data_IF_191901644551
#
_entry.id   IF_191901644551
#
_cell.length_a   1.000
_cell.length_b   1.000
_cell.length_c   1.000
_cell.angle_alpha   90.00
_cell.angle_beta   90.00
_cell.angle_gamma   90.00
#
_symmetry.space_group_name_H-M   'P 1'
#
loop_
_entity.id
_entity.type
_entity.pdbx_description
1 polymer ?
#
# COMPACT_ATOMS: atom_id res chain seq x y z
N UNK A 1 0.83 -9.93 -13.38
CA UNK A 1 0.74 -11.21 -13.41
C UNK A 1 -0.09 -11.99 -12.51
N UNK A 2 -1.12 -13.01 -11.98
CA UNK A 2 -1.88 -13.22 -10.82
C UNK A 2 -0.88 -14.49 -10.44
N UNK A 3 -0.60 -14.23 -9.06
CA UNK A 3 0.92 -15.07 -8.42
C UNK A 3 -0.24 -16.88 -8.51
N UNK A 4 -1.24 -16.99 -8.90
CA UNK A 4 -2.10 -18.34 -8.17
C UNK A 4 -1.01 -18.80 -9.99
N UNK A 5 -1.66 -17.85 -10.85
CA UNK A 5 -1.61 -18.94 -12.43
C UNK A 5 -0.21 -19.31 -12.52
N UNK A 6 0.96 -18.03 -12.03
CA UNK A 6 2.09 -18.82 -11.83
C UNK A 6 2.36 -20.52 -11.21
N UNK A 7 1.67 -20.50 -9.97
CA UNK A 7 2.12 -21.50 -9.32
C UNK A 7 0.99 -22.97 -10.68
N UNK A 8 -0.31 -22.87 -10.85
CA UNK A 8 -1.29 -23.48 -11.98
C UNK A 8 0.25 -24.09 -13.00
N UNK A 9 1.14 -22.76 -13.62
CA UNK A 9 1.66 -23.37 -14.90
C UNK A 9 2.67 -24.50 -13.95
N UNK A 10 3.50 -24.15 -13.11
CA UNK A 10 4.62 -24.74 -12.74
C UNK A 10 3.99 -25.82 -12.46
N UNK A 11 3.01 -26.32 -11.66
CA UNK A 11 2.08 -27.56 -11.43
C UNK A 11 2.04 -28.52 -12.83
N UNK A 12 1.45 -27.66 -13.34
CA UNK A 12 1.25 -28.39 -15.16
C UNK A 12 2.94 -28.76 -15.61
N UNK A 13 3.37 -27.95 -15.25
CA UNK A 13 4.79 -28.18 -16.41
C UNK A 13 5.76 -29.37 -15.19
N UNK A 14 5.69 -29.16 -13.82
CA UNK A 14 6.13 -30.41 -12.95
C UNK A 14 5.33 -31.66 -12.78
N UNK A 15 4.42 -31.41 -13.54
CA UNK A 15 3.33 -33.15 -12.94
C UNK A 15 3.38 -33.48 -11.83
N UNK A 16 2.78 -34.77 -11.74
CA UNK A 16 2.78 -35.17 -10.41
C UNK A 16 4.27 -35.82 -10.02
N UNK A 17 5.31 -35.85 -10.98
CA UNK A 17 6.72 -36.35 -10.07
C UNK A 17 7.47 -34.98 -9.30
N UNK A 18 6.60 -33.71 -9.20
CA UNK A 18 7.52 -32.40 -8.27
C UNK A 18 7.06 -32.42 -6.80
N UNK A 19 7.76 -32.99 -6.19
CA UNK A 19 7.74 -32.82 -4.64
C UNK A 19 7.23 -31.42 -4.19
N UNK A 20 5.78 -30.98 -3.70
CA UNK A 20 5.20 -29.59 -3.25
C UNK A 20 6.41 -28.76 -2.43
N UNK A 21 7.53 -29.66 -1.91
CA UNK A 21 8.05 -28.79 -1.12
C UNK A 21 9.12 -27.92 -2.15
N UNK A 22 9.65 -28.58 -3.29
CA UNK A 22 10.56 -28.01 -4.26
C UNK A 22 9.36 -27.54 -5.15
N UNK A 23 8.57 -27.34 -5.75
CA UNK A 23 7.60 -26.29 -6.17
C UNK A 23 7.51 -25.44 -5.23
N UNK A 24 7.40 -24.74 -4.00
CA UNK A 24 6.86 -24.18 -3.54
C UNK A 24 8.58 -23.36 -3.12
N UNK A 25 9.55 -23.98 -2.91
CA UNK A 25 10.67 -23.33 -2.46
C UNK A 25 10.95 -22.17 -4.39
N UNK A 26 10.84 -23.08 -5.41
CA UNK A 26 10.81 -22.17 -6.68
C UNK A 26 10.07 -21.29 -6.91
N UNK A 27 8.41 -21.67 -6.60
CA UNK A 27 7.42 -20.68 -6.42
C UNK A 27 7.80 -19.05 -6.05
N UNK A 28 8.15 -19.28 -4.17
CA UNK A 28 8.85 -18.64 -3.82
C UNK A 28 9.61 -17.70 -4.41
N UNK A 29 10.87 -18.12 -4.81
CA UNK A 29 12.00 -17.45 -5.05
C UNK A 29 11.73 -16.77 -6.55
N UNK A 30 10.11 -17.25 -7.54
CA UNK A 30 10.16 -16.11 -8.31
C UNK A 30 8.98 -14.72 -7.72
N UNK A 31 9.02 -14.56 -6.60
CA UNK A 31 8.26 -13.48 -5.90
C UNK A 31 8.94 -12.43 -5.78
N UNK A 32 8.58 -11.16 -5.58
CA UNK A 32 9.27 -10.10 -5.31
C UNK A 32 9.18 -10.23 -3.68
N UNK A 33 10.87 -10.02 -3.16
CA UNK A 33 11.24 -9.85 -2.06
C UNK A 33 10.10 -9.34 -0.95
N UNK A 34 9.61 -8.38 -1.17
CA UNK A 34 8.40 -8.13 -0.13
C UNK A 34 7.21 -8.96 0.00
N UNK A 35 6.33 -10.19 -0.43
CA UNK A 35 6.16 -10.98 -1.22
C UNK A 35 6.50 -12.48 0.06
N UNK A 36 7.74 -12.69 -0.44
CA UNK A 36 8.65 -13.33 0.30
C UNK A 36 9.18 -13.79 1.41
N UNK A 37 9.21 -12.36 2.14
CA UNK A 37 9.29 -12.28 3.42
C UNK A 37 7.96 -12.40 3.98
N UNK A 38 6.87 -11.82 3.90
CA UNK A 38 6.01 -12.89 4.66
C UNK A 38 5.12 -14.17 4.55
N UNK A 39 5.63 -14.54 3.86
CA UNK A 39 5.09 -15.84 2.95
C UNK A 39 5.97 -16.76 3.64
N UNK A 40 7.33 -16.63 3.68
CA UNK A 40 8.39 -17.83 4.13
C UNK A 40 8.34 -18.04 6.09
N UNK A 41 7.78 -16.90 6.35
CA UNK A 41 7.02 -17.59 7.99
C UNK A 41 6.04 -18.16 7.83
N UNK A 42 5.44 -18.53 6.65
CA UNK A 42 4.22 -19.54 7.01
C UNK A 42 4.28 -20.68 6.73
N UNK A 43 3.82 -21.56 7.82
CA UNK A 43 4.26 -22.81 7.60
C UNK A 43 2.66 -23.62 6.63
N UNK A 44 2.26 -22.69 6.05
CA UNK A 44 1.09 -23.14 5.24
C UNK A 44 1.30 -24.32 4.14
N UNK A 45 0.17 -25.01 3.74
CA UNK A 45 0.05 -25.66 2.55
C UNK A 45 0.24 -24.36 1.39
N UNK A 46 1.35 -24.84 0.04
CA UNK A 46 1.31 -24.12 -1.20
C UNK A 46 0.22 -23.53 -1.95
N UNK A 47 -1.64 -23.94 -1.70
CA UNK A 47 -2.65 -23.67 -2.12
C UNK A 47 -2.98 -22.25 -1.18
N UNK A 48 -3.02 -22.28 -0.35
CA UNK A 48 -3.16 -21.30 1.08
C UNK A 48 -2.21 -19.88 0.52
N UNK A 49 -0.57 -20.70 0.82
CA UNK A 49 0.53 -19.42 0.53
C UNK A 49 -0.28 -18.55 -1.05
N UNK A 50 -0.12 -19.48 -1.85
CA UNK A 50 -0.79 -18.81 -3.47
C UNK A 50 -2.03 -17.50 -3.08
N UNK A 51 -3.11 -17.95 -2.39
CA UNK A 51 -4.10 -17.52 -2.31
C UNK A 51 -3.65 -15.95 -1.58
N UNK A 52 -2.92 -15.67 -0.10
CA UNK A 52 -2.50 -14.91 0.63
C UNK A 52 -1.15 -13.84 -0.52
N UNK A 53 -0.44 -14.63 -0.76
CA UNK A 53 0.40 -13.75 -2.16
C UNK A 53 -0.64 -12.94 -2.74
N UNK A 54 -1.19 -13.47 -3.08
CA UNK A 54 -2.31 -12.75 -4.43
C UNK A 54 -3.02 -11.52 -3.79
N UNK A 55 -3.61 -12.19 -2.37
CA UNK A 55 -4.29 -11.00 -1.39
C UNK A 55 -2.99 -9.42 -1.20
N UNK A 56 -1.88 -9.94 -0.61
CA UNK A 56 -0.94 -9.48 -1.26
C UNK A 56 -1.08 -8.79 -1.76
N UNK A 57 -0.65 -8.35 -3.39
CA UNK A 57 -0.42 -8.36 -4.40
C UNK A 57 -1.64 -7.30 -4.88
N UNK A 58 -2.64 -7.70 -4.70
CA UNK A 58 -3.74 -7.00 -4.70
C UNK A 58 -3.73 -6.09 -3.76
N UNK A 59 -3.41 -5.88 -2.45
CA UNK A 59 -3.15 -5.00 -1.81
C UNK A 59 -2.28 -3.91 -1.79
N UNK A 60 -0.99 -3.77 -2.45
CA UNK A 60 -0.11 -3.28 -2.49
C UNK A 60 -0.52 -2.60 -4.05
N UNK A 61 -1.56 -3.30 -5.10
CA UNK A 61 -1.38 -2.29 -6.68
C UNK A 61 -2.91 -1.36 -6.50
N UNK A 62 -3.92 -1.60 -4.65
CA UNK A 62 -4.89 -0.90 -3.96
C UNK A 62 -4.59 0.22 -3.14
N UNK A 63 -2.92 0.07 -2.77
CA UNK A 63 -2.57 1.10 -2.31
C UNK A 63 -2.24 2.56 -3.30
N UNK A 64 -3.23 2.83 -3.55
CA UNK A 64 -3.21 4.25 -4.00
C UNK A 64 -2.69 5.06 -2.61
N UNK A 65 -1.25 5.49 -2.92
CA UNK A 65 -0.46 6.03 -2.28
C UNK A 65 -2.05 7.25 -3.10
N UNK A 66 -2.61 7.87 -1.86
CA UNK A 66 -3.42 9.32 -2.46
C UNK A 66 -2.19 10.22 -2.52
N UNK A 67 -1.28 10.27 -4.04
CA UNK A 67 -0.23 11.42 -3.99
C UNK A 67 -1.59 12.15 -3.98
N UNK A 68 -1.71 13.01 -3.28
CA UNK A 68 -2.54 14.54 -3.08
C UNK A 68 -2.23 15.04 -4.59
N UNK A 69 -3.59 14.64 -4.75
CA UNK A 69 -3.85 15.03 -6.33
C UNK A 69 -3.30 16.55 -6.62
N UNK A 70 -2.38 16.93 -7.48
CA UNK A 70 -1.97 18.43 -7.99
C UNK A 70 -3.35 19.15 -7.82
N UNK A 71 -4.58 19.10 -7.21
CA UNK A 71 -5.41 20.06 -6.86
C UNK A 71 -5.21 20.68 -5.05
N UNK A 72 -4.29 20.71 -5.20
CA UNK A 72 -3.57 21.80 -3.85
C UNK A 72 -4.66 23.04 -3.66
N UNK A 73 -5.44 23.50 -4.35
CA UNK A 73 -6.87 24.65 -4.48
C UNK A 73 -6.92 24.40 -2.64
N UNK A 74 -7.55 23.36 -2.34
CA UNK A 74 -8.38 22.96 -1.28
C UNK A 74 -7.29 23.71 0.26
N UNK A 75 -6.05 23.01 -0.22
CA UNK A 75 -4.94 23.87 0.82
C UNK A 75 -4.95 24.99 0.84
N UNK A 76 -4.61 25.13 -0.69
CA UNK A 76 -4.43 26.96 -1.12
C UNK A 76 -5.47 28.08 -0.10
N UNK A 77 -6.75 27.56 -0.29
CA UNK A 77 -7.78 28.13 0.60
C UNK A 77 -8.14 28.05 1.50
N UNK A 78 -7.67 26.87 2.50
CA UNK A 78 -6.98 26.78 3.88
C UNK A 78 -6.56 27.60 4.43
N UNK A 79 -5.11 28.05 3.53
CA UNK A 79 -4.26 28.75 4.31
C UNK A 79 -4.84 30.40 4.27
N UNK A 80 -5.06 30.62 2.89
CA UNK A 80 -5.81 32.05 2.91
C UNK A 80 -6.58 32.01 3.85
N UNK A 81 -7.66 31.39 4.11
CA UNK A 81 -8.49 32.06 5.33
C UNK A 81 -8.06 31.70 6.60
N UNK A 82 -6.80 30.51 7.05
CA UNK A 82 -6.13 31.00 8.47
C UNK A 82 -5.38 32.62 8.02
N UNK A 83 -4.70 32.50 7.12
CA UNK A 83 -3.72 33.94 7.34
C UNK A 83 -4.88 35.09 7.31
N UNK A 84 -6.32 35.27 6.76
CA UNK A 84 -7.02 36.09 7.40
C UNK A 84 -7.61 36.22 8.33
N UNK A 85 -7.58 35.16 9.60
CA UNK A 85 -8.39 34.64 10.63
C UNK A 85 -7.34 35.44 11.79
N UNK A 86 -5.85 35.47 11.47
CA UNK A 86 -4.83 35.66 12.26
C UNK A 86 -4.68 37.49 11.88
N UNK A 87 -4.76 37.66 10.93
CA UNK A 87 -5.00 39.46 10.57
C UNK A 87 -5.80 39.87 11.07
N UNK A 88 -7.25 39.40 11.36
CA UNK A 88 -9.01 39.77 12.29
C UNK A 88 -7.89 40.01 13.24
N UNK A 89 -7.62 38.94 14.81
CA UNK A 89 -7.27 38.32 15.43
C UNK A 89 -5.66 39.18 15.86
N UNK A 90 -5.06 39.71 15.13
CA UNK A 90 -4.15 41.30 15.39
C UNK A 90 -4.75 42.70 15.19
N UNK A 91 -5.61 42.55 14.27
CA UNK A 91 -6.66 43.76 14.55
C UNK A 91 -7.44 43.80 15.45
N UNK A 92 -7.87 42.86 15.96
CA UNK A 92 -8.89 43.01 17.33
C UNK A 92 -7.88 43.10 18.67
N UNK A 93 -7.07 42.68 18.86
CA UNK A 93 -5.76 42.75 19.26
C UNK A 93 -5.74 44.40 19.84
N UNK A 94 -4.81 44.89 18.69
CA UNK A 94 -4.65 46.47 18.51
C UNK A 94 -5.45 47.49 18.94
N UNK A 95 -7.08 47.38 18.45
CA UNK A 95 -8.33 47.91 19.03
C UNK A 95 -8.47 47.86 20.10
N UNK A 96 -8.42 46.87 21.22
CA UNK A 96 -8.52 46.36 22.49
C UNK A 96 -7.33 47.15 23.25
N UNK A 97 -6.23 47.20 22.64
CA UNK A 97 -4.98 48.13 23.74
C UNK A 97 -5.52 49.62 23.45
N UNK A 98 -6.08 50.62 22.30
CA UNK A 98 -6.43 51.89 22.06
C UNK A 98 -7.76 51.84 23.03
N UNK A 99 -8.01 51.30 23.50
CA UNK A 99 -9.54 51.92 24.08
C UNK A 99 -9.51 51.66 25.39
N UNK A 100 -8.47 51.75 26.20
CA UNK A 100 -8.29 51.70 27.90
C UNK A 100 -8.11 53.15 27.72
#
# INVERSE_FOLDING_TARGET
MKLIQLLCKMKLLGGANVMEKVLQTLWLDKLQEGIKTILIVSKEKLDNLSTKANKIYKMKSSTEVYTIGADNSVLSTLLDKISNLEKQESGLKVHREFSK
#
